data_IF_430356807738
#
_entry.id   IF_430356807738
#
_cell.length_a   1.000
_cell.length_b   1.000
_cell.length_c   1.000
_cell.angle_alpha   90.00
_cell.angle_beta   90.00
_cell.angle_gamma   90.00
#
_symmetry.space_group_name_H-M   'P 1'
#
loop_
_entity.id
_entity.type
_entity.pdbx_description
1 polymer ?
#
# COMPACT_ATOMS: atom_id res chain seq x y z
N UNK A 1 -14.93 -1.83 34.51
CA UNK A 1 -16.41 -2.04 34.16
C UNK A 1 -16.40 -0.44 33.27
N UNK A 2 -16.80 -0.84 32.25
CA UNK A 2 -17.88 -1.86 31.25
C UNK A 2 -17.66 -2.13 30.05
N UNK A 3 -17.79 -3.06 29.59
CA UNK A 3 -17.90 -3.80 28.55
C UNK A 3 -19.14 -3.49 28.27
N UNK A 4 -19.22 -2.45 26.67
CA UNK A 4 -20.58 -2.05 26.78
C UNK A 4 -20.90 -2.46 25.22
N UNK A 5 -22.02 -3.72 25.06
CA UNK A 5 -22.47 -4.35 23.77
C UNK A 5 -21.67 -4.86 23.07
N UNK A 6 -21.54 -6.28 22.90
CA UNK A 6 -21.18 -6.91 21.63
C UNK A 6 -22.54 -6.86 20.42
N UNK A 7 -22.88 -5.72 19.66
CA UNK A 7 -23.90 -5.64 18.57
C UNK A 7 -24.28 -6.98 18.38
N UNK A 8 -25.60 -6.94 17.84
CA UNK A 8 -25.32 -8.24 17.13
C UNK A 8 -25.40 -8.12 15.64
N UNK A 9 -24.39 -9.02 14.97
CA UNK A 9 -24.47 -8.34 14.00
C UNK A 9 -25.78 -8.56 13.12
N UNK A 10 -25.95 -7.78 12.16
CA UNK A 10 -26.94 -7.60 11.12
C UNK A 10 -27.04 -9.23 10.23
N UNK A 11 -27.84 -9.41 9.98
CA UNK A 11 -28.07 -10.01 8.46
C UNK A 11 -27.32 -10.02 7.72
N UNK A 12 -27.38 -8.78 6.87
CA UNK A 12 -26.47 -8.75 6.03
C UNK A 12 -24.82 -8.48 6.09
N UNK A 13 -24.66 -8.47 7.47
CA UNK A 13 -22.90 -8.48 7.81
C UNK A 13 -22.67 -10.18 7.95
N UNK A 14 -24.14 -10.85 8.40
CA UNK A 14 -23.39 -12.17 8.59
C UNK A 14 -23.21 -13.15 7.27
N UNK A 15 -24.63 -12.81 6.31
CA UNK A 15 -24.05 -12.90 4.64
C UNK A 15 -22.83 -12.54 4.13
N UNK A 16 -22.62 -11.53 4.75
CA UNK A 16 -21.17 -10.66 3.97
C UNK A 16 -19.93 -11.56 4.36
N UNK A 17 -19.90 -11.87 5.63
CA UNK A 17 -19.16 -13.01 6.32
C UNK A 17 -18.97 -14.44 5.68
N UNK A 18 -20.14 -14.96 5.54
CA UNK A 18 -20.62 -16.07 4.60
C UNK A 18 -19.68 -16.00 3.18
N UNK A 19 -20.34 -15.02 2.33
CA UNK A 19 -19.41 -14.57 0.78
C UNK A 19 -18.26 -14.98 0.90
N UNK A 20 -18.10 -14.34 1.81
CA UNK A 20 -16.00 -13.99 2.41
C UNK A 20 -15.62 -15.73 2.03
N UNK A 21 -15.98 -16.18 3.35
CA UNK A 21 -15.94 -17.59 3.27
C UNK A 21 -16.27 -18.81 2.31
N UNK A 22 -17.45 -18.23 1.13
CA UNK A 22 -17.40 -18.87 -0.01
C UNK A 22 -16.21 -18.60 -1.19
N UNK A 23 -16.02 -17.31 -1.07
CA UNK A 23 -15.12 -16.68 -1.41
C UNK A 23 -13.69 -17.34 -1.40
N UNK A 24 -13.46 -17.44 -0.11
CA UNK A 24 -11.68 -18.32 -0.01
C UNK A 24 -12.12 -19.87 -0.05
N UNK A 25 -13.00 -20.07 0.09
CA UNK A 25 -13.14 -21.74 0.09
C UNK A 25 -12.94 -22.25 -2.10
N UNK A 26 -13.57 -21.52 -2.10
CA UNK A 26 -13.53 -21.76 -3.90
C UNK A 26 -12.27 -20.67 -3.97
N UNK A 27 -11.62 -20.48 -3.38
CA UNK A 27 -9.99 -19.92 -4.19
C UNK A 27 -10.14 -18.84 -5.34
N UNK A 28 -11.50 -17.75 -5.29
CA UNK A 28 -11.85 -17.24 -6.19
C UNK A 28 -11.02 -15.78 -5.90
N UNK A 29 -9.95 -15.87 -7.03
CA UNK A 29 -8.98 -14.66 -7.85
C UNK A 29 -9.70 -13.12 -7.82
N UNK A 30 -9.08 -12.16 -8.06
CA UNK A 30 -9.28 -10.74 -8.36
C UNK A 30 -9.41 -11.03 -9.86
N UNK A 31 -10.47 -10.58 -9.95
CA UNK A 31 -11.23 -10.60 -11.72
C UNK A 31 -12.70 -11.75 -11.65
N UNK A 32 -12.29 -12.95 -10.95
CA UNK A 32 -13.23 -13.81 -11.54
C UNK A 32 -14.68 -13.03 -10.83
N UNK A 33 -15.92 -14.04 -11.48
CA UNK A 33 -16.89 -13.87 -11.36
C UNK A 33 -17.91 -14.69 -10.27
N UNK A 34 -18.44 -13.73 -9.55
CA UNK A 34 -19.07 -14.51 -8.44
C UNK A 34 -20.33 -15.24 -8.79
N UNK A 35 -21.51 -15.88 -8.79
CA UNK A 35 -22.21 -16.55 -8.63
C UNK A 35 -23.62 -14.83 -8.82
N UNK A 36 -24.88 -15.37 -9.19
CA UNK A 36 -25.50 -13.87 -9.68
C UNK A 36 -26.43 -14.28 -8.25
N UNK A 37 -27.01 -13.08 -7.49
CA UNK A 37 -27.85 -13.21 -6.23
C UNK A 37 -28.87 -13.69 -6.01
N UNK A 38 -29.73 -14.62 -7.08
CA UNK A 38 -30.46 -16.03 -7.03
C UNK A 38 -29.57 -17.04 -6.64
N UNK A 39 -28.27 -17.10 -7.09
CA UNK A 39 -27.68 -18.54 -6.72
C UNK A 39 -26.99 -18.25 -5.64
N UNK A 40 -26.69 -17.09 -5.02
CA UNK A 40 -26.15 -17.04 -3.32
C UNK A 40 -27.60 -17.23 -2.61
N UNK A 41 -28.41 -16.82 -3.16
CA UNK A 41 -29.62 -16.44 -2.17
C UNK A 41 -30.06 -17.64 -1.80
N UNK A 42 -30.09 -18.90 -2.90
CA UNK A 42 -30.47 -20.11 -2.52
C UNK A 42 -29.54 -21.13 -2.17
N UNK A 43 -28.09 -20.50 -2.42
CA UNK A 43 -26.93 -20.97 -1.42
C UNK A 43 -27.01 -20.79 -0.16
N UNK A 44 -27.00 -19.61 0.63
CA UNK A 44 -27.39 -18.66 1.73
C UNK A 44 -28.43 -19.03 2.67
N UNK A 45 -29.59 -19.69 1.64
CA UNK A 45 -30.98 -19.80 2.61
C UNK A 45 -31.25 -18.54 3.12
N UNK A 46 -31.51 -17.19 2.41
CA UNK A 46 -31.71 -15.75 2.80
C UNK A 46 -32.41 -15.50 1.63
N UNK A 47 -33.19 -14.43 2.21
CA UNK A 47 -33.90 -13.47 0.95
C UNK A 47 -32.94 -12.86 0.09
N UNK A 48 -33.09 -12.21 -1.15
CA UNK A 48 -32.41 -11.32 -2.39
C UNK A 48 -32.55 -10.08 -2.12
N UNK A 49 -33.51 -9.49 -0.99
CA UNK A 49 -32.99 -7.98 -0.53
C UNK A 49 -31.89 -8.49 0.09
N UNK A 50 -31.54 -9.16 1.45
CA UNK A 50 -30.30 -9.20 2.42
C UNK A 50 -29.36 -9.23 1.58
N UNK A 51 -29.47 -10.40 0.68
CA UNK A 51 -28.06 -10.61 -0.18
C UNK A 51 -27.20 -9.84 -0.77
N UNK A 52 -28.42 -9.32 -1.71
CA UNK A 52 -28.21 -8.00 -2.29
C UNK A 52 -27.72 -6.45 -1.54
N UNK A 53 -28.03 -6.55 0.03
CA UNK A 53 -27.49 -5.35 1.15
C UNK A 53 -26.00 -6.28 1.72
N UNK A 54 -25.89 -7.08 1.55
CA UNK A 54 -24.62 -7.90 1.86
C UNK A 54 -23.65 -7.51 0.95
N UNK A 55 -23.90 -7.63 -0.77
CA UNK A 55 -23.25 -7.60 -1.48
C UNK A 55 -23.18 -6.08 -1.92
N UNK A 56 -23.38 -5.19 -1.23
CA UNK A 56 -23.02 -3.96 -1.07
C UNK A 56 -22.32 -3.54 -0.24
N UNK A 57 -21.86 -3.97 1.03
CA UNK A 57 -21.25 -3.99 2.37
C UNK A 57 -20.11 -4.20 1.82
N UNK A 58 -19.91 -5.31 0.49
CA UNK A 58 -18.70 -6.03 0.51
C UNK A 58 -17.87 -5.48 -0.78
N UNK A 59 -18.88 -4.22 -1.58
CA UNK A 59 -18.54 -3.62 -2.23
C UNK A 59 -17.85 -1.97 -1.79
N UNK A 60 -18.65 -1.98 -0.48
CA UNK A 60 -17.72 -0.39 -0.24
C UNK A 60 -16.59 -0.90 0.61
N UNK A 61 -16.14 -1.92 0.82
CA UNK A 61 -15.27 -2.90 1.54
C UNK A 61 -13.87 -2.63 0.15
N UNK A 62 -14.72 -2.59 -0.34
CA UNK A 62 -13.52 -3.24 -1.74
C UNK A 62 -13.19 -5.01 -1.93
N UNK A 63 -14.31 -5.40 -1.63
CA UNK A 63 -14.09 -7.06 -1.83
C UNK A 63 -14.64 -7.29 -3.07
N UNK A 64 -15.50 -6.78 -3.77
CA UNK A 64 -16.37 -6.77 -4.69
C UNK A 64 -15.95 -5.92 -5.65
N UNK A 65 -16.67 -5.85 -7.47
CA UNK A 65 -17.13 -4.74 -7.81
C UNK A 65 -18.02 -5.01 -8.55
N UNK A 66 -19.29 -4.30 -8.81
CA UNK A 66 -20.56 -4.20 -9.15
C UNK A 66 -20.56 -3.93 -10.54
N UNK A 67 -20.72 -4.58 -11.78
CA UNK A 67 -20.83 -4.10 -13.09
C UNK A 67 -22.20 -4.26 -13.41
N UNK A 68 -22.95 -2.94 -13.77
CA UNK A 68 -24.53 -2.90 -14.28
C UNK A 68 -24.21 -3.66 -15.30
N UNK A 69 -25.29 -4.76 -15.24
CA UNK A 69 -25.46 -5.55 -16.74
C UNK A 69 -24.31 -6.21 -17.20
N UNK A 70 -23.84 -6.91 -16.09
CA UNK A 70 -22.50 -7.73 -16.45
C UNK A 70 -22.52 -9.10 -15.04
N UNK A 71 -22.51 -8.42 -14.03
CA UNK A 71 -22.85 -9.23 -12.69
C UNK A 71 -21.36 -8.75 -11.68
N UNK A 72 -21.07 -9.34 -10.72
CA UNK A 72 -20.11 -8.41 -10.17
C UNK A 72 -19.16 -9.85 -9.64
N UNK A 73 -18.02 -9.17 -9.48
CA UNK A 73 -16.65 -9.41 -9.56
C UNK A 73 -15.86 -9.56 -8.49
N UNK A 74 -14.55 -10.19 -8.22
CA UNK A 74 -13.73 -10.08 -7.28
C UNK A 74 -13.02 -8.95 -7.82
N UNK A 75 -12.71 -7.72 -6.77
CA UNK A 75 -12.25 -6.69 -6.72
C UNK A 75 -10.84 -6.74 -7.17
N UNK A 76 -9.88 -5.78 -7.45
CA UNK A 76 -8.25 -6.61 -8.03
C UNK A 76 -7.73 -6.45 -7.01
N UNK A 77 -8.07 -5.73 -5.46
CA UNK A 77 -7.16 -5.79 -4.59
C UNK A 77 -8.18 -5.82 -3.54
N UNK A 78 -8.35 -7.22 -3.03
CA UNK A 78 -10.11 -7.74 -2.42
C UNK A 78 -9.87 -6.58 -0.73
N UNK A 79 -10.23 -5.85 -0.14
CA UNK A 79 -10.13 -5.09 1.16
C UNK A 79 -9.59 -4.33 1.35
N UNK A 80 -8.48 -3.60 -0.02
CA UNK A 80 -7.91 -2.28 0.20
C UNK A 80 -8.97 -1.33 0.10
N UNK A 81 -9.48 -0.55 0.30
CA UNK A 81 -10.17 0.88 0.21
C UNK A 81 -9.50 2.05 -0.21
N UNK A 82 -9.46 2.74 -1.05
CA UNK A 82 -9.25 4.13 -1.17
C UNK A 82 -8.87 4.86 0.44
N UNK A 83 -7.71 5.32 0.52
CA UNK A 83 -7.53 5.93 1.88
C UNK A 83 -7.95 5.28 2.91
N UNK A 84 -7.65 4.12 3.19
CA UNK A 84 -7.67 2.90 4.04
C UNK A 84 -7.35 3.76 5.82
N UNK A 85 -6.35 4.37 6.02
CA UNK A 85 -5.76 5.17 6.52
C UNK A 85 -7.00 6.73 7.30
N UNK A 86 -7.59 7.01 6.07
CA UNK A 86 -8.49 8.73 6.28
C UNK A 86 -7.62 9.67 6.75
N UNK A 87 -6.08 9.93 5.90
CA UNK A 87 -5.45 10.56 5.96
C UNK A 87 -6.00 11.80 5.20
N UNK A 88 -6.54 11.43 4.82
CA UNK A 88 -7.85 12.89 3.85
C UNK A 88 -8.08 13.68 4.42
N UNK A 89 -8.83 13.49 6.05
CA UNK A 89 -8.57 14.23 6.95
C UNK A 89 -8.36 14.51 7.56
N UNK A 90 -6.77 14.91 7.97
CA UNK A 90 -6.19 15.05 8.79
C UNK A 90 -5.44 16.76 8.00
N UNK A 91 -6.05 17.69 8.39
CA UNK A 91 -6.00 19.02 7.82
C UNK A 91 -4.55 19.87 8.33
N UNK A 92 -3.56 19.40 9.45
CA UNK A 92 -2.36 19.81 9.57
C UNK A 92 -1.42 19.22 8.44
N UNK A 93 -1.48 19.53 6.93
CA UNK A 93 -0.41 18.87 6.39
C UNK A 93 0.99 18.94 7.24
N UNK A 94 1.55 19.74 7.44
CA UNK A 94 2.74 19.65 7.92
C UNK A 94 3.12 18.84 9.11
N UNK A 95 2.29 18.81 10.14
CA UNK A 95 2.38 17.22 11.24
C UNK A 95 2.28 16.33 10.78
N UNK A 96 0.96 15.77 9.05
CA UNK A 96 0.82 14.82 9.09
C UNK A 96 2.29 14.19 7.99
N UNK A 97 3.03 15.09 7.51
CA UNK A 97 4.58 15.23 6.52
C UNK A 97 5.53 14.30 8.07
N UNK A 98 5.69 15.27 9.09
CA UNK A 98 6.37 14.35 9.87
C UNK A 98 5.87 13.07 11.14
N UNK A 99 4.65 13.09 11.06
CA UNK A 99 3.71 11.67 11.64
C UNK A 99 4.54 10.02 10.68
N UNK A 100 4.21 10.49 9.39
CA UNK A 100 4.21 9.53 8.16
C UNK A 100 5.51 9.24 7.74
N UNK A 101 6.48 10.38 8.47
CA UNK A 101 8.33 10.01 8.31
C UNK A 101 8.33 9.00 9.30
N UNK A 102 7.87 9.45 10.56
CA UNK A 102 8.28 8.37 11.57
C UNK A 102 7.60 6.39 11.52
N UNK A 103 6.03 6.89 10.69
CA UNK A 103 5.92 5.48 10.41
C UNK A 103 6.60 5.07 9.27
N UNK A 104 7.16 5.82 8.27
CA UNK A 104 8.43 5.44 7.58
C UNK A 104 9.91 4.85 7.75
N UNK A 105 10.13 5.35 9.20
CA UNK A 105 10.98 5.09 9.68
C UNK A 105 11.22 3.57 10.55
N UNK A 106 9.81 3.25 11.16
CA UNK A 106 9.59 2.20 11.80
C UNK A 106 9.29 0.41 10.61
N UNK A 107 9.04 1.13 9.22
CA UNK A 107 8.39 0.18 8.43
C UNK A 107 9.60 -0.10 7.50
N UNK A 108 10.15 0.94 6.99
CA UNK A 108 11.16 0.77 5.29
C UNK A 108 12.46 0.50 5.74
N UNK A 109 12.91 0.33 6.84
CA UNK A 109 14.23 -0.38 6.93
C UNK A 109 14.59 -1.75 7.04
N UNK A 110 13.16 -1.92 7.66
CA UNK A 110 13.01 -3.41 8.26
C UNK A 110 12.24 -4.30 7.06
N UNK A 111 11.57 -3.48 6.05
CA UNK A 111 11.13 -4.33 4.88
C UNK A 111 12.40 -4.23 3.95
N UNK A 112 13.05 -3.35 3.64
CA UNK A 112 14.06 -3.27 2.99
C UNK A 112 15.03 -4.66 3.13
N UNK A 113 15.16 -4.13 4.58
CA UNK A 113 16.23 -5.75 4.80
C UNK A 113 15.42 -7.05 4.69
N UNK A 114 14.70 -7.15 4.49
CA UNK A 114 13.45 -8.64 3.95
C UNK A 114 13.41 -8.74 3.09
N UNK A 115 13.52 -7.70 1.81
CA UNK A 115 13.24 -7.55 0.44
C UNK A 115 14.97 -8.16 0.19
N UNK A 116 15.75 -7.82 0.55
CA UNK A 116 17.16 -8.01 0.63
C UNK A 116 17.43 -9.84 0.74
N UNK A 117 16.71 -9.82 1.49
CA UNK A 117 16.61 -11.56 2.03
C UNK A 117 15.59 -12.70 1.08
N UNK A 118 14.35 -11.81 0.48
CA UNK A 118 13.50 -12.57 -0.38
C UNK A 118 13.14 -12.51 -1.73
N UNK A 119 13.75 -11.44 -2.16
CA UNK A 119 13.66 -10.69 -3.50
C UNK A 119 14.12 -12.12 -4.21
N UNK A 120 13.43 -12.06 -5.45
CA UNK A 120 14.14 -13.05 -6.62
C UNK A 120 14.72 -12.34 -7.42
N UNK A 121 15.30 -13.11 -8.88
CA UNK A 121 15.95 -12.05 -9.75
C UNK A 121 14.81 -10.89 -10.51
N UNK A 122 13.79 -11.55 -10.44
CA UNK A 122 12.83 -10.41 -11.58
C UNK A 122 12.48 -9.17 -10.24
N UNK A 123 12.44 -9.25 -9.01
CA UNK A 123 12.24 -8.49 -8.11
C UNK A 123 13.57 -7.55 -8.24
N UNK A 124 14.65 -8.11 -8.06
CA UNK A 124 15.74 -7.05 -8.08
C UNK A 124 15.96 -6.06 -9.28
N UNK A 125 15.49 -7.16 -10.64
CA UNK A 125 15.88 -6.26 -11.94
C UNK A 125 14.59 -4.89 -11.95
N UNK A 126 13.51 -5.41 -11.04
CA UNK A 126 12.17 -4.57 -11.50
C UNK A 126 12.99 -3.12 -10.64
N UNK A 127 13.32 -3.77 -9.38
CA UNK A 127 13.71 -2.34 -8.35
C UNK A 127 15.23 -1.82 -8.32
N UNK A 128 16.14 -2.69 -9.70
CA UNK A 128 17.35 -1.73 -10.08
C UNK A 128 16.48 -0.83 -11.55
N UNK A 129 15.89 -0.95 -11.94
CA UNK A 129 15.20 -0.38 -13.37
C UNK A 129 14.48 0.97 -12.95
N UNK A 130 13.50 0.43 -11.93
CA UNK A 130 13.28 1.54 -11.14
C UNK A 130 14.08 2.89 -10.60
N UNK A 131 15.42 2.38 -9.81
CA UNK A 131 16.17 3.18 -9.16
C UNK A 131 17.04 4.24 -10.65
N UNK A 132 16.90 3.03 -12.11
CA UNK A 132 17.50 4.00 -12.71
C UNK A 132 16.92 5.04 -13.76
N UNK A 133 14.92 4.24 -13.54
CA UNK A 133 14.16 5.79 -13.85
C UNK A 133 14.35 6.95 -13.30
N UNK A 134 14.47 7.11 -12.02
CA UNK A 134 14.28 7.48 -11.21
C UNK A 134 15.53 8.60 -10.73
N UNK A 135 16.46 7.99 -10.65
CA UNK A 135 17.93 8.83 -11.26
C UNK A 135 18.11 9.58 -12.36
N UNK A 136 17.22 8.82 -13.68
CA UNK A 136 17.03 9.91 -15.00
C UNK A 136 16.49 10.91 -14.70
N UNK A 137 15.15 10.72 -14.34
CA UNK A 137 14.39 11.61 -14.20
C UNK A 137 14.82 13.25 -13.31
N UNK A 138 15.67 12.64 -12.26
CA UNK A 138 16.44 13.51 -11.06
C UNK A 138 17.58 14.21 -11.86
N UNK A 139 18.32 13.85 -12.86
CA UNK A 139 19.63 14.53 -13.51
C UNK A 139 18.66 15.24 -14.61
N UNK A 140 17.49 14.82 -15.27
CA UNK A 140 16.67 16.32 -15.69
C UNK A 140 16.10 16.77 -15.26
N UNK A 141 15.80 17.06 -14.02
CA UNK A 141 15.42 18.07 -13.02
C UNK A 141 13.69 17.99 -13.65
N UNK A 142 13.17 16.64 -14.16
CA UNK A 142 11.89 16.18 -14.13
C UNK A 142 11.15 15.58 -13.00
N UNK A 143 9.66 15.45 -12.49
CA UNK A 143 9.39 15.00 -12.11
C UNK A 143 9.53 13.86 -11.85
N UNK A 144 9.61 13.26 -10.83
CA UNK A 144 10.09 11.99 -10.34
C UNK A 144 9.36 11.27 -9.13
N UNK A 145 7.97 11.91 -8.85
CA UNK A 145 7.44 11.34 -7.72
C UNK A 145 6.87 9.71 -8.22
N UNK A 146 6.01 9.47 -9.18
CA UNK A 146 5.47 8.01 -9.01
C UNK A 146 6.66 7.44 -9.58
N UNK A 147 7.37 7.05 -10.41
CA UNK A 147 8.26 6.39 -9.97
C UNK A 147 9.24 6.54 -8.69
N UNK A 148 9.27 7.12 -7.89
CA UNK A 148 9.72 6.98 -6.86
C UNK A 148 8.91 6.07 -5.58
N UNK A 149 7.68 6.48 -5.77
CA UNK A 149 6.37 5.35 -5.68
C UNK A 149 6.67 4.08 -5.82
N UNK A 150 7.07 4.08 -7.25
CA UNK A 150 7.04 2.70 -8.04
C UNK A 150 8.17 1.94 -7.34
N UNK A 151 9.22 2.27 -7.19
CA UNK A 151 10.61 1.91 -6.19
C UNK A 151 9.81 1.60 -5.11
N UNK A 152 9.79 2.19 -3.94
CA UNK A 152 9.58 2.11 -2.81
C UNK A 152 8.64 0.78 -2.53
N UNK A 153 7.48 1.20 -3.57
CA UNK A 153 6.58 -0.18 -3.75
C UNK A 153 7.02 -1.36 -4.39
N UNK A 154 8.26 -1.24 -4.83
CA UNK A 154 9.14 -2.80 -5.67
C UNK A 154 10.02 -3.29 -4.54
N UNK A 155 9.74 -2.50 -3.44
CA UNK A 155 11.08 -3.04 -2.13
C UNK A 155 10.15 -3.84 -1.57
N UNK A 156 8.92 -3.01 -1.22
CA UNK A 156 8.02 -3.41 -0.20
C UNK A 156 7.54 -5.10 -0.63
N UNK A 157 7.22 -5.25 -2.05
CA UNK A 157 6.17 -6.09 -2.56
C UNK A 157 7.76 -7.09 -2.51
N UNK A 158 8.87 -6.98 -2.27
CA UNK A 158 9.82 -7.67 -2.39
C UNK A 158 10.43 -8.38 -1.02
N UNK A 159 9.45 -7.76 -0.29
CA UNK A 159 10.11 -8.57 0.90
C UNK A 159 8.89 -9.53 1.57
N UNK A 160 8.17 -10.08 0.03
CA UNK A 160 7.22 -11.51 0.47
C UNK A 160 6.34 -11.58 1.96
N UNK A 161 6.04 -10.61 1.98
CA UNK A 161 5.44 -10.51 3.64
C UNK A 161 3.77 -10.15 3.14
N UNK A 162 3.26 -11.20 3.97
CA UNK A 162 1.63 -11.10 2.99
C UNK A 162 0.88 -9.66 3.38
N UNK A 163 1.42 -9.27 4.89
CA UNK A 163 0.98 -7.43 5.31
C UNK A 163 1.84 -6.91 4.70
N UNK A 164 3.00 -6.63 4.45
CA UNK A 164 3.48 -5.27 4.04
C UNK A 164 2.53 -4.52 2.73
N UNK A 165 2.20 -5.57 2.04
CA UNK A 165 1.68 -4.77 0.37
C UNK A 165 -0.25 -3.84 1.12
N UNK A 166 -0.66 -4.13 2.46
CA UNK A 166 -1.35 -3.84 2.74
C UNK A 166 -0.74 -2.21 3.50
N UNK A 167 0.42 -2.19 3.76
CA UNK A 167 0.57 -1.46 4.41
C UNK A 167 1.24 -0.03 3.51
N UNK A 168 1.70 -0.36 2.27
CA UNK A 168 2.36 0.41 1.02
C UNK A 168 1.45 1.31 0.75
N UNK A 169 0.26 1.52 1.44
CA UNK A 169 -0.37 3.14 1.00
C UNK A 169 -0.05 4.43 2.02
N UNK A 170 0.69 4.10 3.28
CA UNK A 170 1.00 4.73 4.30
C UNK A 170 2.67 5.42 3.53
N UNK A 171 3.26 4.58 2.84
CA UNK A 171 4.62 4.82 2.09
C UNK A 171 4.42 5.73 0.91
N UNK A 172 3.15 5.41 0.40
CA UNK A 172 2.76 6.08 -1.55
C UNK A 172 1.79 7.50 -1.06
N UNK A 173 1.31 7.51 0.01
CA UNK A 173 1.00 8.82 0.45
C UNK A 173 1.93 10.02 1.01
N UNK A 174 2.58 9.32 1.60
CA UNK A 174 3.69 9.81 2.46
C UNK A 174 4.74 10.88 1.43
N UNK A 175 4.86 10.32 0.32
CA UNK A 175 6.47 10.26 -0.89
C UNK A 175 5.90 11.60 -1.41
N UNK A 176 4.89 11.82 -1.89
CA UNK A 176 4.48 13.39 -2.93
C UNK A 176 4.91 14.57 -1.63
N UNK A 177 4.25 14.55 -0.60
CA UNK A 177 4.69 15.02 0.28
C UNK A 177 6.01 15.76 0.55
N UNK A 178 6.79 14.72 0.89
CA UNK A 178 8.01 15.32 0.99
C UNK A 178 8.62 15.70 -0.44
N UNK A 179 8.45 15.36 -1.60
CA UNK A 179 8.72 15.85 -3.00
C UNK A 179 8.16 17.00 -3.00
N UNK A 180 7.19 17.74 -2.90
CA UNK A 180 6.70 18.91 -2.96
C UNK A 180 7.29 19.46 -1.56
N UNK A 181 7.73 19.05 -0.39
CA UNK A 181 8.25 20.42 0.49
C UNK A 181 9.57 20.41 0.73
N UNK A 182 10.09 19.53 -0.42
CA UNK A 182 11.93 20.06 -0.45
C UNK A 182 11.69 20.29 -2.36
N UNK A 183 11.05 21.10 -2.66
CA UNK A 183 11.15 21.60 -4.03
C UNK A 183 11.67 20.96 -4.85
N UNK A 184 12.18 19.62 -4.39
CA UNK A 184 13.08 18.61 -5.44
C UNK A 184 14.62 19.01 -5.37
N UNK A 185 14.83 19.75 -4.08
CA UNK A 185 16.13 20.22 -3.96
C UNK A 185 17.18 18.62 -3.45
N UNK A 186 16.53 17.34 -2.93
CA UNK A 186 17.55 16.19 -2.95
C UNK A 186 17.64 15.57 -4.00
N UNK A 187 18.60 15.82 -5.14
CA UNK A 187 18.90 15.28 -6.27
C UNK A 187 19.83 14.37 -5.48
N UNK A 188 21.47 14.56 -5.45
CA UNK A 188 22.43 13.70 -5.23
C UNK A 188 22.10 12.79 -4.09
N UNK A 189 21.63 13.51 -3.16
CA UNK A 189 21.64 12.20 -1.83
C UNK A 189 20.35 10.77 -1.82
N UNK A 190 19.41 11.57 -2.89
CA UNK A 190 18.29 10.65 -3.35
C UNK A 190 18.86 9.56 -4.14
N UNK A 191 19.62 9.94 -5.55
CA UNK A 191 20.37 9.28 -5.87
C UNK A 191 21.58 7.97 -5.54
N UNK A 192 22.29 8.59 -4.53
CA UNK A 192 22.98 7.95 -3.82
C UNK A 192 22.66 6.98 -2.99
N UNK A 193 21.89 7.22 -2.24
CA UNK A 193 20.87 6.04 -1.49
C UNK A 193 19.72 5.37 -2.22
N UNK A 194 19.45 5.83 -3.07
CA UNK A 194 18.32 4.59 -3.57
C UNK A 194 19.31 3.30 -4.32
N UNK A 195 20.70 3.89 -5.00
CA UNK A 195 21.67 3.16 -5.62
C UNK A 195 21.99 2.31 -4.35
N UNK A 196 22.30 2.75 -3.04
CA UNK A 196 22.91 1.53 -2.41
C UNK A 196 21.93 0.93 -1.44
N UNK A 197 20.42 1.43 -1.98
CA UNK A 197 19.82 0.04 -1.21
C UNK A 197 19.47 -1.02 -2.24
N UNK A 198 19.23 -0.66 -3.37
CA UNK A 198 18.74 -1.11 -4.80
C UNK A 198 20.47 -2.60 -4.87
N UNK A 199 21.39 -1.72 -4.50
CA UNK A 199 22.84 -2.69 -4.63
C UNK A 199 22.85 -4.04 -3.25
N UNK A 200 22.33 -3.51 -2.28
CA UNK A 200 22.12 -4.00 -1.48
C UNK A 200 21.47 -4.98 -1.16
N UNK A 201 20.06 -4.77 -1.88
CA UNK A 201 19.06 -5.72 -2.02
C UNK A 201 19.43 -6.82 -3.17
N UNK A 202 20.30 -6.72 -4.35
CA UNK A 202 20.25 -6.97 -5.73
C UNK A 202 21.90 -8.23 -4.60
N UNK A 203 22.63 -7.73 -3.78
CA UNK A 203 23.75 -8.68 -3.40
C UNK A 203 23.08 -9.30 -2.19
N UNK A 204 22.03 -9.53 -2.11
CA UNK A 204 21.04 -9.93 -0.47
C UNK A 204 21.72 -9.52 0.78
N UNK A 205 22.53 -8.76 0.86
CA UNK A 205 23.10 -8.14 1.64
C UNK A 205 21.68 -7.44 2.85
N UNK A 206 21.22 -8.41 3.68
CA UNK A 206 19.81 -7.53 4.89
C UNK A 206 20.39 -6.39 5.54
N UNK A 207 21.65 -6.78 5.94
CA UNK A 207 22.10 -5.14 7.07
C UNK A 207 21.99 -3.40 6.44
N UNK A 208 22.76 -3.93 5.27
CA UNK A 208 23.24 -3.14 4.51
C UNK A 208 22.07 -2.81 3.94
N UNK A 209 20.49 -3.26 3.77
CA UNK A 209 20.01 -2.85 2.97
C UNK A 209 18.74 -1.94 4.08
N UNK A 210 19.13 -2.58 5.14
CA UNK A 210 18.22 -1.91 6.48
C UNK A 210 19.03 -0.73 6.69
N UNK A 211 20.27 -0.03 6.59
CA UNK A 211 21.06 0.67 7.12
C UNK A 211 21.14 1.81 6.10
N UNK A 212 20.88 1.72 4.59
CA UNK A 212 20.80 2.30 3.69
C UNK A 212 19.67 2.90 3.56
N UNK A 213 18.51 2.13 3.87
CA UNK A 213 17.13 2.77 3.65
C UNK A 213 16.80 3.64 4.98
N UNK A 214 17.18 3.62 6.06
CA UNK A 214 17.69 4.32 7.24
C UNK A 214 18.17 5.54 6.86
N UNK A 215 19.05 5.39 6.11
CA UNK A 215 20.31 6.58 5.97
C UNK A 215 19.41 7.48 5.18
N UNK A 216 18.48 7.10 3.79
CA UNK A 216 17.34 7.65 3.01
C UNK A 216 16.84 8.48 3.89
N UNK A 217 16.08 8.28 4.63
CA UNK A 217 14.87 8.47 5.47
C UNK A 217 15.49 9.60 6.31
N UNK A 218 16.83 9.78 6.77
CA UNK A 218 17.42 10.64 7.74
C UNK A 218 17.88 12.02 6.80
N UNK A 219 18.63 11.99 5.43
CA UNK A 219 18.65 12.78 4.24
C UNK A 219 17.10 13.80 4.16
N UNK A 220 15.84 12.84 3.93
CA UNK A 220 14.33 13.45 4.27
C UNK A 220 14.39 14.04 5.08
N UNK A 221 14.15 13.32 6.35
CA UNK A 221 13.86 14.46 7.07
C UNK A 221 14.75 15.56 8.01
N UNK A 222 16.15 15.80 7.40
CA UNK A 222 17.06 16.63 7.61
C UNK A 222 16.43 17.91 6.59
N UNK A 223 16.29 17.26 5.12
CA UNK A 223 15.86 18.25 4.27
C UNK A 223 14.40 19.17 4.78
N UNK A 224 13.16 18.23 5.07
CA UNK A 224 11.91 19.06 4.96
C UNK A 224 12.80 20.46 6.64
N UNK A 225 13.31 19.24 7.44
CA UNK A 225 13.55 20.41 8.87
C UNK A 225 14.43 21.57 8.25
N UNK A 226 15.29 21.93 7.03
CA UNK A 226 15.81 23.24 6.53
C UNK A 226 15.20 23.83 5.69
N UNK A 227 13.91 23.41 4.77
CA UNK A 227 12.98 23.89 4.20
C UNK A 227 12.21 24.90 5.23
N UNK A 228 11.29 24.24 6.51
CA UNK A 228 11.01 24.53 7.37
C UNK A 228 11.52 26.26 7.97
N UNK A 229 12.57 25.94 8.57
CA UNK A 229 13.91 26.73 9.14
C UNK A 229 13.91 28.57 7.70
N UNK A 230 13.69 28.16 6.67
CA UNK A 230 13.65 28.85 5.48
C UNK A 230 12.55 29.39 4.67
N UNK A 231 11.61 29.18 5.35
CA UNK A 231 10.09 29.64 5.44
C UNK A 231 9.09 30.71 5.69
#
# INVERSE_FOLDING_TARGET
MMISSSEEKSLPQKLSEDIIAFILKENLQPGDKLPNETVLSERLNAGRSSVREAMKLLASRNIVTIRQGSGTYIASSPGMVEDPLGLTFIGNKQKLIHDLLEVRFLLEPSIAAMAATRANKKDIKKITTLCDDVEALLKKHVDHTQKDIEFHTAIALSSKNVVVPRLIPVINSSIPLFVESTSGALHEETIETHREIAAAIAEHDALRAQDAMYLHLVYNRKRILLTEKNS
#
